data_IF_094381385754
#
_entry.id   IF_094381385754
#
_cell.length_a   1.000
_cell.length_b   1.000
_cell.length_c   1.000
_cell.angle_alpha   90.00
_cell.angle_beta   90.00
_cell.angle_gamma   90.00
#
_symmetry.space_group_name_H-M   'P 1'
#
loop_
_entity.id
_entity.type
_entity.pdbx_description
1 polymer ?
#
# COMPACT_ATOMS: atom_id res chain seq x y z
N UNK A 1 17.88 10.93 9.44
CA UNK A 1 16.44 10.29 10.15
C UNK A 1 15.09 11.33 9.03
N UNK A 2 14.49 10.61 8.12
CA UNK A 2 13.71 10.66 7.23
C UNK A 2 12.50 12.04 7.86
N UNK A 3 12.24 11.72 8.67
CA UNK A 3 10.84 12.43 9.73
C UNK A 3 11.92 13.88 9.49
N UNK A 4 12.61 13.73 10.04
CA UNK A 4 13.71 15.41 10.36
C UNK A 4 13.77 16.16 9.33
N UNK A 5 14.35 15.20 7.86
CA UNK A 5 14.95 15.63 7.08
C UNK A 5 13.35 16.13 5.58
N UNK A 6 12.45 15.62 6.10
CA UNK A 6 10.67 15.96 5.40
C UNK A 6 10.61 17.44 6.09
N UNK A 7 10.28 17.45 7.65
CA UNK A 7 10.26 18.56 7.81
C UNK A 7 11.19 19.96 7.75
N UNK A 8 12.51 19.67 7.66
CA UNK A 8 13.25 20.68 7.63
C UNK A 8 12.89 21.40 5.91
N UNK A 9 12.58 20.31 4.92
CA UNK A 9 11.85 21.10 3.43
C UNK A 9 11.09 21.40 3.51
N UNK A 10 9.67 20.89 4.30
CA UNK A 10 8.49 21.46 4.49
C UNK A 10 9.10 22.92 5.41
N UNK A 11 9.89 23.47 5.79
CA UNK A 11 10.02 24.38 6.70
C UNK A 11 10.91 25.48 5.86
N UNK A 12 11.44 25.26 4.94
CA UNK A 12 12.01 25.52 3.69
C UNK A 12 10.74 26.75 3.12
N UNK A 13 9.70 25.92 2.75
CA UNK A 13 8.90 26.03 1.66
C UNK A 13 7.92 27.15 3.10
N UNK A 14 7.84 26.85 3.83
CA UNK A 14 6.39 27.66 4.42
C UNK A 14 7.09 27.41 6.15
N UNK A 15 8.26 28.42 6.91
CA UNK A 15 8.31 28.78 8.14
C UNK A 15 7.60 28.89 9.18
N UNK A 16 6.21 28.99 8.75
CA UNK A 16 5.10 29.36 9.74
C UNK A 16 4.31 28.46 10.07
N UNK A 17 4.38 26.90 9.62
CA UNK A 17 3.90 25.91 9.91
C UNK A 17 3.96 25.19 11.10
N UNK A 18 2.88 24.83 11.37
CA UNK A 18 3.45 24.42 13.01
C UNK A 18 3.43 22.70 13.10
N UNK A 19 4.92 22.07 13.01
CA UNK A 19 5.06 20.51 12.74
C UNK A 19 4.98 20.00 13.94
N UNK A 20 4.73 18.77 14.12
CA UNK A 20 5.12 17.83 15.37
C UNK A 20 5.67 16.81 14.59
N UNK A 21 6.61 16.37 14.98
CA UNK A 21 7.46 15.25 14.67
C UNK A 21 7.89 14.37 15.56
N UNK A 22 7.53 12.87 14.98
CA UNK A 22 7.58 11.55 15.53
C UNK A 22 8.81 11.15 14.90
N UNK A 23 9.90 11.34 15.18
CA UNK A 23 11.30 10.89 14.53
C UNK A 23 11.69 9.88 14.89
N UNK A 24 11.27 8.83 16.08
CA UNK A 24 11.43 7.68 16.90
C UNK A 24 10.35 7.08 15.68
N UNK A 25 9.07 6.63 15.02
CA UNK A 25 8.46 6.43 14.92
C UNK A 25 6.70 6.69 15.69
N UNK A 26 6.06 5.71 14.98
CA UNK A 26 4.63 5.67 15.65
C UNK A 26 4.64 4.28 15.35
N UNK A 27 4.09 3.99 16.92
CA UNK A 27 3.80 2.78 17.66
C UNK A 27 2.17 2.51 18.93
N UNK A 28 2.73 1.59 19.17
CA UNK A 28 1.43 1.62 19.70
C UNK A 28 1.48 2.20 20.75
N UNK A 29 2.83 2.77 21.26
CA UNK A 29 2.80 3.61 22.71
C UNK A 29 2.24 4.92 22.35
N UNK A 30 2.34 5.10 21.41
CA UNK A 30 2.01 6.94 20.94
C UNK A 30 1.40 7.34 20.02
N UNK A 31 0.49 6.13 19.02
CA UNK A 31 -0.93 6.15 18.40
C UNK A 31 -1.84 7.45 19.28
N UNK A 32 -1.84 7.25 20.36
CA UNK A 32 -3.25 8.30 20.99
C UNK A 32 -2.21 9.88 20.70
N UNK A 33 -0.83 9.75 20.84
CA UNK A 33 -0.52 10.93 20.61
C UNK A 33 -0.25 11.53 19.66
N UNK A 34 0.01 10.69 18.43
CA UNK A 34 0.07 10.86 17.40
C UNK A 34 -1.50 11.63 16.53
N UNK A 35 -2.17 11.08 16.94
CA UNK A 35 -3.88 11.49 16.43
C UNK A 35 -4.72 12.21 16.71
N UNK A 36 -4.01 12.94 18.45
CA UNK A 36 -4.96 13.63 18.98
C UNK A 36 -4.00 14.52 20.20
N UNK A 37 -3.07 15.03 19.48
CA UNK A 37 -1.55 15.86 20.64
C UNK A 37 -2.34 16.89 20.76
N UNK A 38 -2.66 17.84 19.29
CA UNK A 38 -2.73 19.30 19.66
C UNK A 38 -4.15 19.46 19.87
N UNK A 39 -4.83 18.56 18.69
CA UNK A 39 -6.06 18.33 18.40
C UNK A 39 -6.53 17.00 17.56
N UNK A 40 -7.81 16.57 17.63
CA UNK A 40 -7.99 15.17 16.78
C UNK A 40 -7.51 15.67 15.48
N UNK A 41 -6.81 14.91 14.83
CA UNK A 41 -6.26 14.92 13.22
C UNK A 41 -7.72 15.01 12.38
N UNK A 42 -7.62 16.28 11.41
CA UNK A 42 -9.14 15.91 10.32
C UNK A 42 -8.99 14.84 9.27
N UNK A 43 -7.55 14.52 8.99
CA UNK A 43 -7.04 13.06 7.96
C UNK A 43 -5.54 12.71 8.74
N UNK A 44 -6.11 11.25 7.84
CA UNK A 44 -4.57 10.41 8.19
C UNK A 44 -4.33 10.48 6.64
N UNK A 45 -3.02 10.39 6.37
CA UNK A 45 -2.27 10.07 5.31
C UNK A 45 -1.23 8.82 5.01
N UNK A 46 -1.40 7.59 5.16
CA UNK A 46 -1.25 6.34 5.93
C UNK A 46 -0.14 5.81 4.58
N UNK A 47 1.24 5.63 4.68
CA UNK A 47 2.10 4.85 3.56
C UNK A 47 3.30 4.36 3.96
N UNK A 48 2.96 3.52 5.37
CA UNK A 48 3.74 2.47 6.25
C UNK A 48 3.69 1.36 5.49
N UNK A 49 4.74 0.70 5.51
CA UNK A 49 4.94 -0.92 5.13
C UNK A 49 4.89 -1.85 6.15
N UNK A 50 4.48 -1.43 7.72
CA UNK A 50 4.08 -1.76 8.80
C UNK A 50 3.12 -2.49 9.31
N UNK A 51 2.52 -3.40 8.52
CA UNK A 51 1.35 -3.90 8.77
C UNK A 51 0.50 -3.81 10.04
N UNK A 52 1.04 -4.01 11.14
CA UNK A 52 0.80 -3.68 12.11
C UNK A 52 0.24 -2.57 12.67
N UNK A 53 1.48 -1.40 12.15
CA UNK A 53 1.08 -0.31 12.48
C UNK A 53 -0.07 0.29 11.67
N UNK A 54 -0.26 -0.27 9.98
CA UNK A 54 -1.47 0.20 9.30
C UNK A 54 -2.41 -0.32 10.01
N UNK A 55 -3.21 -1.73 10.03
CA UNK A 55 -3.90 -1.91 10.72
C UNK A 55 -4.30 -1.29 11.71
N UNK A 56 -3.68 -0.84 13.00
CA UNK A 56 -3.79 -0.74 14.70
C UNK A 56 -4.41 0.90 13.98
N UNK A 57 -3.49 1.82 13.83
CA UNK A 57 -3.70 2.96 13.29
C UNK A 57 -4.92 3.16 12.71
N UNK A 58 -5.26 2.28 11.37
CA UNK A 58 -7.16 2.01 10.83
C UNK A 58 -8.08 2.14 11.70
N UNK A 59 -7.84 0.94 13.18
CA UNK A 59 -8.77 0.64 13.88
C UNK A 59 -8.96 2.01 15.05
N UNK A 60 -7.72 2.60 15.05
CA UNK A 60 -7.67 4.16 15.74
C UNK A 60 -8.63 5.23 15.55
N UNK A 61 -8.25 5.20 14.26
CA UNK A 61 -8.80 6.78 13.02
C UNK A 61 -10.17 6.21 13.28
N UNK A 62 -10.76 4.95 12.48
CA UNK A 62 -12.51 4.65 12.77
C UNK A 62 -13.05 4.86 14.13
N UNK A 63 -12.52 4.28 14.98
CA UNK A 63 -12.95 5.11 16.68
C UNK A 63 -12.82 6.18 16.66
N UNK A 64 -12.02 6.76 16.12
CA UNK A 64 -12.04 8.45 16.26
C UNK A 64 -12.89 9.56 14.94
N UNK A 65 -13.52 8.59 14.34
CA UNK A 65 -14.09 9.31 13.20
C UNK A 65 -12.81 9.91 12.12
N UNK A 66 -12.02 9.36 11.90
CA UNK A 66 -11.08 10.14 11.18
C UNK A 66 -10.78 9.43 9.81
N UNK A 67 -10.65 10.04 8.81
CA UNK A 67 -10.74 9.66 7.97
C UNK A 67 -9.11 9.40 7.14
N UNK A 68 -9.12 8.39 6.51
CA UNK A 68 -7.53 7.78 5.84
C UNK A 68 -7.59 7.81 4.33
N UNK A 69 -6.42 7.97 3.74
CA UNK A 69 -6.38 8.09 2.84
C UNK A 69 -4.94 6.97 2.72
N UNK A 70 -4.38 6.08 1.66
CA UNK A 70 -3.68 5.12 1.60
C UNK A 70 -3.34 5.59 0.02
N UNK A 71 -1.86 5.67 -0.20
CA UNK A 71 -1.47 5.12 -2.03
C UNK A 71 -0.63 4.24 -2.18
N UNK A 72 -1.10 3.01 -2.98
CA UNK A 72 0.27 2.50 -3.69
C UNK A 72 0.78 2.62 -5.25
N UNK A 73 1.93 2.45 -5.08
CA UNK A 73 2.53 2.43 -6.56
C UNK A 73 2.09 1.58 -7.55
N UNK A 74 1.39 0.76 -7.49
CA UNK A 74 1.10 -0.33 -8.43
C UNK A 74 -0.46 -0.24 -8.69
N UNK A 75 -0.52 0.46 -10.20
CA UNK A 75 -1.65 0.73 -11.12
C UNK A 75 -2.10 2.36 -10.02
N UNK A 76 -1.19 3.08 -9.49
CA UNK A 76 -1.49 4.21 -8.82
C UNK A 76 -2.91 4.07 -7.91
N UNK A 77 -3.00 2.91 -7.36
CA UNK A 77 -4.53 2.71 -6.56
C UNK A 77 -4.46 3.90 -5.23
N UNK A 78 -5.40 4.63 -5.32
CA UNK A 78 -5.70 5.38 -3.92
C UNK A 78 -6.72 4.96 -3.08
N UNK A 79 -6.75 4.81 -2.32
CA UNK A 79 -7.76 4.20 -1.11
C UNK A 79 -7.88 5.33 -0.52
N UNK A 80 -9.63 5.24 -0.19
CA UNK A 80 -10.33 6.20 0.55
C UNK A 80 -11.30 5.44 1.43
N UNK A 81 -10.85 6.04 2.91
CA UNK A 81 -11.90 5.31 3.86
C UNK A 81 -12.15 6.72 4.87
N UNK A 82 -13.19 7.05 4.91
CA UNK A 82 -14.59 8.10 4.88
C UNK A 82 -14.97 7.38 6.48
N UNK A 83 -13.82 7.12 7.21
CA UNK A 83 -15.06 7.00 8.95
C UNK A 83 -15.57 7.96 9.20
N UNK A 84 -15.16 9.53 8.95
CA UNK A 84 -15.66 10.40 9.25
C UNK A 84 -17.55 10.58 8.89
N UNK A 85 -17.61 10.23 7.93
CA UNK A 85 -19.23 10.09 7.34
C UNK A 85 -19.80 8.72 7.24
N UNK A 86 -18.75 7.49 7.00
CA UNK A 86 -19.26 6.03 7.38
C UNK A 86 -18.32 5.10 8.64
N UNK A 87 -19.05 5.40 9.87
CA UNK A 87 -18.31 5.22 11.19
C UNK A 87 -18.14 3.67 11.07
N UNK A 88 -19.32 3.16 10.15
CA UNK A 88 -19.14 1.61 10.60
C UNK A 88 -18.41 1.02 9.89
N UNK A 89 -17.87 1.71 8.32
CA UNK A 89 -17.47 1.10 7.12
C UNK A 89 -16.01 0.07 7.66
N UNK A 90 -16.26 -1.09 7.10
CA UNK A 90 -14.88 -2.12 7.86
C UNK A 90 -13.74 -1.44 7.21
N UNK A 91 -12.66 -1.92 7.43
CA UNK A 91 -11.40 -1.50 7.29
C UNK A 91 -11.00 -2.13 5.98
N UNK A 92 -10.50 -1.40 5.09
CA UNK A 92 -10.18 -1.94 3.55
C UNK A 92 -11.25 -1.97 2.88
N UNK A 93 -12.19 -1.52 3.31
CA UNK A 93 -13.41 -1.61 2.51
C UNK A 93 -14.14 -3.07 2.72
N UNK A 94 -13.36 -3.75 3.90
CA UNK A 94 -14.26 -5.23 3.86
C UNK A 94 -13.59 -6.52 3.13
N UNK A 95 -12.70 -5.75 2.36
CA UNK A 95 -11.83 -7.10 1.05
C UNK A 95 -10.81 -7.69 1.73
N UNK A 96 -10.44 -7.73 2.64
CA UNK A 96 -9.64 -8.84 4.14
C UNK A 96 -9.84 -8.75 4.97
N UNK A 97 -9.07 -9.72 5.41
CA UNK A 97 -9.20 -10.40 6.86
C UNK A 97 -7.70 -10.16 7.98
N UNK A 98 -7.43 -8.38 7.10
CA UNK A 98 -6.02 -8.43 7.86
C UNK A 98 -6.49 -7.97 9.62
N UNK A 99 -7.41 -7.54 9.64
CA UNK A 99 -7.98 -6.86 10.86
C UNK A 99 -7.94 -8.28 12.17
N UNK A 100 -8.01 -9.41 11.64
CA UNK A 100 -7.96 -10.65 12.67
C UNK A 100 -6.68 -11.53 12.26
N UNK A 101 -5.54 -11.29 11.72
CA UNK A 101 -4.08 -11.51 11.93
C UNK A 101 -3.33 -11.00 12.93
N UNK A 102 -2.98 -11.94 13.88
CA UNK A 102 -1.64 -12.01 14.71
C UNK A 102 -0.07 -11.90 13.94
N UNK A 103 0.62 -11.43 14.64
CA UNK A 103 1.96 -11.83 14.37
C UNK A 103 2.55 -11.06 13.22
N UNK A 104 2.49 -9.70 13.08
CA UNK A 104 2.40 -8.77 11.61
C UNK A 104 3.81 -7.63 11.87
N UNK A 105 4.44 -8.20 12.94
CA UNK A 105 5.89 -8.11 13.40
C UNK A 105 7.00 -8.43 12.56
N UNK A 106 7.85 -7.52 11.92
CA UNK A 106 9.09 -7.78 11.68
C UNK A 106 8.87 -9.02 11.07
N UNK A 107 8.08 -8.92 9.73
CA UNK A 107 7.55 -9.75 8.48
C UNK A 107 8.50 -9.50 7.35
N UNK A 108 9.31 -10.51 6.75
CA UNK A 108 10.45 -9.94 5.49
C UNK A 108 9.48 -10.31 4.43
N UNK A 109 10.39 -9.66 3.53
CA UNK A 109 9.58 -9.47 2.32
C UNK A 109 8.61 -10.21 1.65
N UNK A 110 8.79 -11.58 1.57
CA UNK A 110 8.31 -12.16 0.94
C UNK A 110 7.25 -12.86 2.08
N UNK A 111 7.17 -12.52 3.45
CA UNK A 111 6.34 -12.83 4.35
C UNK A 111 5.25 -11.63 3.91
N UNK A 112 5.68 -10.91 3.72
CA UNK A 112 4.39 -9.30 3.32
C UNK A 112 3.97 -10.17 1.80
N UNK A 113 4.09 -10.94 1.34
CA UNK A 113 3.04 -11.02 -0.13
C UNK A 113 2.27 -11.51 -0.26
N UNK A 114 1.53 -12.28 0.79
CA UNK A 114 0.16 -12.80 1.10
C UNK A 114 -0.95 -11.24 1.76
N UNK A 115 -0.43 -10.72 2.21
CA UNK A 115 -0.78 -9.25 2.93
C UNK A 115 -1.37 -8.13 2.04
N UNK A 116 0.05 -8.25 1.11
CA UNK A 116 -0.41 -7.42 -0.06
C UNK A 116 -1.21 -7.76 -0.93
N UNK A 117 -1.52 -8.75 -0.95
CA UNK A 117 -2.22 -9.53 -2.20
C UNK A 117 -3.91 -9.15 -2.00
N UNK A 118 -3.70 -9.63 -0.34
CA UNK A 118 -4.92 -9.10 0.84
C UNK A 118 -5.80 -7.74 0.42
N UNK A 119 -4.48 -7.39 0.54
CA UNK A 119 -4.83 -5.47 0.49
C UNK A 119 -5.62 -4.87 -1.04
N UNK A 120 -4.62 -5.42 -2.04
CA UNK A 120 -4.25 -4.77 -3.64
C UNK A 120 -5.62 -5.57 -4.29
N UNK A 121 -5.85 -6.68 -3.73
CA UNK A 121 -6.55 -8.15 -4.80
C UNK A 121 -5.82 -8.59 -5.67
N UNK A 122 -5.74 -9.98 -5.83
CA UNK A 122 -5.03 -10.86 -7.24
C UNK A 122 -5.44 -10.12 -8.33
N UNK A 123 -6.81 -9.97 -8.13
CA UNK A 123 -6.97 -9.47 -9.74
C UNK A 123 -6.72 -7.95 -10.54
N UNK A 124 -6.50 -7.42 -9.57
CA UNK A 124 -6.32 -6.30 -9.32
C UNK A 124 -4.94 -5.38 -9.29
N UNK A 125 -4.33 -6.49 -8.88
CA UNK A 125 -2.30 -5.98 -8.82
C UNK A 125 -1.83 -6.55 -10.58
N UNK A 126 -1.38 -5.90 -10.49
CA UNK A 126 -0.54 -5.64 -12.18
C UNK A 126 0.72 -6.89 -12.48
N UNK A 127 0.66 -6.99 -13.52
CA UNK A 127 1.37 -8.68 -14.06
C UNK A 127 3.17 -8.13 -13.56
N UNK A 128 3.72 -6.74 -13.79
CA UNK A 128 4.53 -6.28 -13.07
C UNK A 128 4.96 -6.56 -11.74
N UNK A 129 3.87 -6.07 -11.11
CA UNK A 129 3.95 -6.75 -9.27
C UNK A 129 4.28 -8.24 -8.99
N UNK A 130 2.87 -8.69 -9.52
CA UNK A 130 3.11 -10.04 -9.55
C UNK A 130 3.98 -10.91 -9.77
N UNK A 131 4.88 -10.11 -11.09
CA UNK A 131 6.63 -11.23 -11.58
C UNK A 131 7.37 -10.77 -10.32
N UNK A 132 7.35 -9.47 -9.71
CA UNK A 132 8.35 -8.98 -8.52
C UNK A 132 8.04 -9.87 -7.51
N UNK A 133 6.76 -9.93 -7.37
CA UNK A 133 6.57 -11.30 -5.89
C UNK A 133 6.99 -12.55 -6.02
N UNK A 134 7.29 -13.20 -7.46
CA UNK A 134 7.65 -14.11 -7.23
C UNK A 134 9.35 -13.79 -7.32
N UNK A 135 9.59 -13.27 -7.31
CA UNK A 135 11.23 -13.08 -7.65
C UNK A 135 11.83 -12.28 -6.40
N UNK A 136 11.44 -11.87 -5.61
CA UNK A 136 11.34 -11.21 -3.77
C UNK A 136 12.20 -12.34 -3.08
N UNK A 137 13.35 -11.71 -2.46
CA UNK A 137 14.30 -12.62 -1.95
C UNK A 137 14.74 -13.48 -2.75
N UNK A 138 14.50 -13.91 -3.72
CA UNK A 138 15.58 -14.55 -4.84
C UNK A 138 16.42 -13.82 -5.47
N UNK A 139 16.11 -13.26 -6.42
CA UNK A 139 16.56 -12.41 -7.72
C UNK A 139 16.54 -10.85 -7.08
N UNK A 140 15.74 -10.32 -6.11
CA UNK A 140 15.58 -9.32 -6.19
C UNK A 140 15.31 -8.93 -4.49
N UNK A 141 16.09 -8.15 -3.45
CA UNK A 141 16.39 -7.80 -1.86
C UNK A 141 15.05 -6.88 -1.49
N UNK A 142 14.75 -6.30 -2.58
CA UNK A 142 13.50 -5.20 -1.99
C UNK A 142 12.32 -5.04 -2.85
N UNK A 143 11.43 -4.54 -2.74
CA UNK A 143 10.12 -4.23 -3.80
C UNK A 143 10.27 -3.23 -4.39
N UNK A 144 10.39 -3.44 -5.68
CA UNK A 144 10.90 -2.56 -6.64
C UNK A 144 9.40 -1.41 -6.49
N UNK A 145 10.04 0.15 -7.18
CA UNK A 145 9.08 0.73 -7.29
C UNK A 145 9.66 1.84 -8.44
N UNK A 146 8.68 2.30 -8.96
CA UNK A 146 9.00 3.68 -10.18
C UNK A 146 8.92 4.60 -9.64
N UNK A 147 10.13 5.81 -9.72
CA UNK A 147 10.01 7.01 -9.43
C UNK A 147 8.86 7.57 -9.65
N UNK A 148 8.36 7.51 -11.03
CA UNK A 148 7.20 8.33 -11.52
C UNK A 148 5.43 7.68 -11.13
N UNK A 149 5.32 6.55 -10.55
CA UNK A 149 4.50 6.01 -9.81
C UNK A 149 4.32 6.70 -8.70
N UNK A 150 5.28 6.86 -8.15
CA UNK A 150 5.90 7.82 -6.46
C UNK A 150 5.53 8.89 -6.71
N UNK A 151 6.08 9.63 -7.58
CA UNK A 151 5.89 11.22 -7.69
C UNK A 151 4.41 11.66 -8.20
N UNK A 152 3.58 10.32 -8.92
CA UNK A 152 2.10 10.65 -9.22
C UNK A 152 1.47 10.31 -7.77
N UNK A 153 1.64 9.63 -7.30
CA UNK A 153 0.81 9.25 -6.19
C UNK A 153 1.04 10.37 -5.23
N UNK A 154 2.07 10.80 -5.01
CA UNK A 154 2.26 12.26 -3.90
C UNK A 154 1.37 13.46 -4.27
N UNK A 155 0.80 13.51 -6.09
CA UNK A 155 0.42 14.64 -6.34
C UNK A 155 -1.29 14.35 -6.34
N UNK A 156 -1.89 12.81 -6.49
CA UNK A 156 -2.88 12.64 -6.37
C UNK A 156 -3.58 12.67 -4.64
N UNK A 157 -2.77 12.16 -4.01
CA UNK A 157 -2.56 12.01 -2.41
C UNK A 157 -2.93 13.45 -1.85
N UNK A 158 -1.73 14.71 -2.56
CA UNK A 158 -2.10 15.65 -1.86
C UNK A 158 -3.47 16.30 -2.24
N UNK A 159 -3.63 16.35 -4.02
CA UNK A 159 -4.97 16.49 -4.36
C UNK A 159 -6.03 16.56 -3.71
N UNK A 160 -6.30 14.88 -3.55
CA UNK A 160 -7.61 14.35 -2.77
C UNK A 160 -7.43 14.94 -1.41
N UNK A 161 -6.36 14.74 -0.42
CA UNK A 161 -6.24 15.52 1.00
C UNK A 161 -7.17 16.71 0.92
N UNK A 162 -6.53 17.92 0.19
CA UNK A 162 -7.20 18.97 0.03
C UNK A 162 -8.77 19.08 -0.26
N UNK A 163 -9.06 18.15 -1.47
CA UNK A 163 -10.37 18.08 -1.59
C UNK A 163 -11.41 17.50 -0.31
N UNK A 164 -10.95 16.31 0.34
CA UNK A 164 -11.64 16.54 1.92
C UNK A 164 -11.37 17.34 2.98
N UNK A 165 -10.09 18.04 3.41
CA UNK A 165 -10.15 19.23 4.20
C UNK A 165 -10.97 20.53 3.82
N UNK A 166 -11.30 20.61 2.58
CA UNK A 166 -12.00 21.59 1.97
C UNK A 166 -13.56 21.24 1.99
N UNK A 167 -14.24 19.58 2.24
CA UNK A 167 -15.23 19.05 2.22
C UNK A 167 -15.88 19.53 0.76
N UNK A 168 -15.36 18.91 -0.29
CA UNK A 168 -15.49 18.20 -1.55
C UNK A 168 -16.14 16.98 -1.50
N UNK A 169 -16.74 17.22 -1.99
CA UNK A 169 -17.76 15.62 -2.04
C UNK A 169 -16.47 14.60 -2.47
N UNK A 170 -16.01 13.93 -1.88
CA UNK A 170 -14.93 12.87 -2.21
C UNK A 170 -15.03 11.34 -1.07
N UNK A 171 -16.01 10.44 -2.10
CA UNK A 171 -16.44 9.34 -0.90
C UNK A 171 -15.69 8.21 -0.54
N UNK A 172 -15.87 7.25 0.26
CA UNK A 172 -14.88 6.15 0.03
C UNK A 172 -14.99 4.99 -1.04
N UNK A 173 -13.37 4.91 -1.32
CA UNK A 173 -13.63 4.54 -2.67
C UNK A 173 -12.04 3.32 -3.05
N UNK A 174 -11.98 2.89 -4.03
CA UNK A 174 -10.60 2.76 -4.71
C UNK A 174 -10.04 3.34 -6.02
N UNK A 175 -9.75 4.10 -6.33
CA UNK A 175 -9.71 4.73 -7.14
C UNK A 175 -8.25 4.44 -8.07
N UNK A 176 -7.49 3.70 -9.51
CA UNK A 176 -6.76 3.55 -10.32
C UNK A 176 -6.57 4.79 -11.10
N UNK A 177 -5.76 5.28 -11.03
CA UNK A 177 -4.63 6.20 -11.50
C UNK A 177 -3.74 5.93 -12.42
N UNK A 178 -4.42 4.52 -13.76
CA UNK A 178 -2.92 3.57 -14.06
C UNK A 178 -2.98 4.57 -15.58
N UNK A 179 -1.72 5.03 -15.29
CA UNK A 179 -1.47 6.04 -16.85
C UNK A 179 -0.93 5.14 -17.72
N UNK A 180 -0.46 3.93 -17.47
CA UNK A 180 -0.48 2.83 -18.64
C UNK A 180 -1.51 2.35 -19.73
N UNK A 181 -2.48 2.06 -18.53
CA UNK A 181 -3.82 1.33 -18.89
C UNK A 181 -4.58 2.42 -19.72
N UNK A 182 -4.73 3.50 -19.56
CA UNK A 182 -5.35 5.06 -19.64
C UNK A 182 -4.54 5.77 -21.23
N UNK A 183 -3.09 5.08 -21.36
CA UNK A 183 -2.21 5.38 -22.46
C UNK A 183 -2.82 4.11 -23.61
N UNK A 184 -2.55 2.61 -23.22
CA UNK A 184 -2.95 1.94 -23.77
C UNK A 184 -4.42 1.86 -24.31
N UNK A 185 -5.32 2.64 -24.23
CA UNK A 185 -6.90 2.22 -24.41
C UNK A 185 -7.13 2.28 -25.54
N UNK A 186 -5.92 2.92 -26.49
CA UNK A 186 -6.50 2.93 -28.19
C UNK A 186 -4.90 2.04 -28.62
N UNK A 187 -4.58 0.96 -27.67
CA UNK A 187 -3.29 0.48 -28.84
C UNK A 187 -3.94 -1.14 -28.72
N UNK A 188 -3.47 -1.79 -29.51
CA UNK A 188 -4.03 -2.80 -29.78
C UNK A 188 -2.85 -3.86 -28.18
N UNK A 189 -3.67 -4.50 -27.31
CA UNK A 189 -2.42 -5.06 -26.34
C UNK A 189 -1.51 -5.54 -26.92
N UNK A 190 0.06 -5.49 -26.76
CA UNK A 190 0.99 -6.14 -26.69
C UNK A 190 0.59 -7.48 -26.13
N UNK A 191 -0.11 -8.55 -27.34
CA UNK A 191 -0.43 -9.76 -26.61
C UNK A 191 0.52 -10.31 -25.67
N UNK A 192 0.73 -10.79 -24.55
CA UNK A 192 1.99 -11.15 -24.03
C UNK A 192 2.85 -12.03 -24.26
N UNK A 193 3.65 -11.75 -25.08
CA UNK A 193 4.52 -12.28 -25.81
C UNK A 193 6.09 -11.95 -25.10
N UNK A 194 6.15 -12.83 -23.94
CA UNK A 194 7.74 -13.10 -23.82
C UNK A 194 8.06 -12.51 -22.43
N UNK A 195 6.88 -12.55 -21.27
CA UNK A 195 8.06 -13.16 -20.65
C UNK A 195 7.92 -14.16 -19.91
N UNK A 196 9.61 -14.75 -20.63
CA UNK A 196 9.52 -16.34 -20.08
C UNK A 196 10.54 -16.05 -18.83
N UNK A 197 10.00 -16.45 -17.91
CA UNK A 197 10.49 -16.42 -16.89
C UNK A 197 11.89 -16.82 -16.67
N UNK A 198 13.25 -15.53 -15.98
CA UNK A 198 14.40 -16.73 -15.74
C UNK A 198 14.20 -17.66 -15.28
N UNK A 199 15.34 -19.01 -15.90
CA UNK A 199 15.11 -20.54 -15.99
C UNK A 199 15.68 -20.43 -14.63
N UNK A 200 14.30 -20.77 -13.39
CA UNK A 200 15.16 -20.74 -12.18
C UNK A 200 16.47 -21.82 -12.23
N UNK A 201 17.29 -21.91 -11.92
CA UNK A 201 18.64 -22.78 -11.08
C UNK A 201 17.83 -22.78 -9.80
N UNK A 202 17.84 -24.30 -9.99
CA UNK A 202 17.37 -24.82 -8.56
C UNK A 202 17.57 -24.59 -7.39
N UNK A 203 16.99 -24.14 -6.43
CA UNK A 203 17.18 -23.62 -5.12
C UNK A 203 17.88 -25.25 -4.62
N UNK A 204 18.92 -25.47 -3.79
CA UNK A 204 18.86 -26.44 -2.90
C UNK A 204 18.25 -26.47 -1.99
N UNK A 205 17.44 -28.09 -1.96
CA UNK A 205 16.61 -28.63 -1.49
C UNK A 205 16.21 -27.86 0.04
N UNK A 206 17.00 -27.21 0.46
CA UNK A 206 17.60 -27.02 2.26
C UNK A 206 16.44 -25.89 2.48
N UNK A 207 15.40 -25.15 2.15
CA UNK A 207 15.08 -24.15 2.39
C UNK A 207 13.97 -23.79 2.32
N UNK A 208 12.97 -24.88 2.11
CA UNK A 208 12.04 -25.21 2.22
C UNK A 208 11.17 -24.90 3.28
N UNK A 209 10.86 -23.25 3.70
CA UNK A 209 10.09 -22.57 5.07
C UNK A 209 8.54 -23.58 4.77
N UNK A 210 8.11 -23.95 5.37
CA UNK A 210 6.59 -24.32 6.40
C UNK A 210 5.90 -23.40 5.59
N UNK A 211 5.50 -22.34 4.92
CA UNK A 211 4.86 -21.09 4.47
C UNK A 211 3.75 -21.44 3.94
N UNK A 212 2.67 -22.03 4.17
CA UNK A 212 1.64 -22.40 2.99
C UNK A 212 0.53 -21.16 2.78
N UNK A 213 0.95 -20.43 3.27
CA UNK A 213 -0.23 -19.17 2.95
C UNK A 213 1.03 -18.32 1.33
N UNK A 214 2.38 -18.54 1.78
CA UNK A 214 3.00 -17.71 0.80
C UNK A 214 3.42 -18.77 -0.27
N UNK A 215 3.53 -20.24 -0.40
CA UNK A 215 3.56 -20.85 -1.41
C UNK A 215 1.62 -21.13 -2.11
N UNK A 216 0.32 -20.46 -1.70
CA UNK A 216 -0.87 -20.67 -2.11
C UNK A 216 -0.60 -19.14 -2.71
N UNK A 217 -0.17 -18.33 -2.57
CA UNK A 217 -0.39 -16.96 -3.20
C UNK A 217 0.58 -17.00 -4.57
N UNK A 218 1.88 -17.30 -4.53
CA UNK A 218 2.46 -17.79 -5.55
C UNK A 218 2.03 -18.55 -6.75
N UNK A 219 1.30 -19.67 -6.28
CA UNK A 219 0.83 -20.95 -6.96
C UNK A 219 -0.32 -19.56 -7.59
N UNK A 220 -1.06 -19.26 -6.64
CA UNK A 220 -2.46 -18.50 -7.69
C UNK A 220 -1.71 -17.56 -8.77
N UNK A 221 -0.78 -16.74 -8.44
CA UNK A 221 0.02 -15.64 -9.43
C UNK A 221 0.04 -16.85 -10.61
N UNK A 222 1.22 -17.83 -10.39
CA UNK A 222 1.27 -19.03 -11.59
C UNK A 222 0.45 -19.01 -12.24
N UNK A 223 -0.92 -19.53 -11.69
CA UNK A 223 -2.36 -20.46 -12.30
C UNK A 223 -2.85 -18.99 -13.27
N UNK A 224 -2.87 -17.46 -12.77
CA UNK A 224 -3.45 -16.60 -13.35
C UNK A 224 -2.74 -16.41 -14.57
N UNK A 225 -1.45 -16.29 -14.20
CA UNK A 225 -0.73 -16.49 -15.46
C UNK A 225 -0.98 -17.31 -17.03
N UNK A 226 -0.98 -18.34 -16.70
CA UNK A 226 -1.33 -19.55 -17.32
C UNK A 226 -2.63 -19.58 -17.92
N UNK A 227 -3.53 -19.00 -16.97
CA UNK A 227 -5.15 -19.13 -17.92
C UNK A 227 -5.15 -17.51 -18.51
N UNK A 228 -4.21 -16.94 -19.00
CA UNK A 228 -4.20 -15.38 -19.77
C UNK A 228 -3.41 -15.73 -21.06
N UNK A 229 -2.64 -17.17 -20.83
CA UNK A 229 -1.63 -17.46 -22.08
C UNK A 229 -2.41 -18.34 -22.97
N UNK A 230 -4.12 -18.50 -23.20
CA UNK A 230 -4.70 -19.97 -23.77
C UNK A 230 -5.75 -18.73 -24.81
#
# INVERSE_FOLDING_TARGET
>A
NKAILTAREILEIDPFLKLTIFDKGVDSQNYSKFLTKTSQLDLLIEECDCFETKIEIRKKCKALNIPVIMHTTDRELLDIERFDLEPHRPLFHGLTNLETKTNLKNLSNEEKIPLVLDILGINDASDRLKSSMLEIEQSINSWPQLASSVSNGAGITTHVSRRLLLSTPTPSGRYYFDIDKELDKNQPRLTEKSFTPPIKSNPSEDNLTDKPELEYAKNIIIEQKISTTV
#
